data_IF_758700864558
#
_entry.id   IF_758700864558
#
_cell.length_a   1.000
_cell.length_b   1.000
_cell.length_c   1.000
_cell.angle_alpha   90.00
_cell.angle_beta   90.00
_cell.angle_gamma   90.00
#
_symmetry.space_group_name_H-M   'P 1'
#
loop_
_entity.id
_entity.type
_entity.pdbx_description
1 polymer ?
#
# COMPACT_ATOMS: atom_id res chain seq x y z
N UNK A 1 15.32 -22.14 -1.83
CA UNK A 1 15.22 -20.50 -2.89
C UNK A 1 15.72 -19.21 -1.61
N UNK A 2 16.54 -18.04 -1.99
CA UNK A 2 16.59 -17.19 -1.28
C UNK A 2 15.41 -16.91 0.07
N UNK A 3 14.35 -16.58 -0.50
CA UNK A 3 12.82 -16.60 -0.01
C UNK A 3 12.52 -17.43 1.18
N UNK A 4 12.68 -18.68 1.19
CA UNK A 4 12.52 -19.62 2.27
C UNK A 4 13.49 -19.42 2.83
N UNK A 5 14.75 -19.04 2.93
CA UNK A 5 15.68 -18.84 4.05
C UNK A 5 15.14 -17.21 4.82
N UNK A 6 14.68 -16.25 4.29
CA UNK A 6 14.19 -15.20 4.96
C UNK A 6 13.20 -15.25 5.99
N UNK A 7 12.32 -16.33 5.24
CA UNK A 7 10.94 -17.07 5.74
C UNK A 7 11.46 -17.68 7.27
N UNK A 8 12.63 -18.81 7.05
CA UNK A 8 13.02 -19.63 7.98
C UNK A 8 13.86 -18.23 9.11
N UNK A 9 14.41 -17.33 8.60
CA UNK A 9 14.63 -16.37 9.73
C UNK A 9 14.09 -15.59 10.79
N UNK A 10 12.97 -15.54 9.83
CA UNK A 10 11.73 -14.64 10.91
C UNK A 10 11.00 -15.28 11.70
N UNK A 11 10.81 -16.89 11.16
CA UNK A 11 10.13 -17.63 12.34
C UNK A 11 11.41 -18.04 13.41
N UNK A 12 12.66 -18.33 13.35
CA UNK A 12 13.69 -18.37 14.15
C UNK A 12 13.68 -17.02 14.80
N UNK A 13 13.71 -16.08 14.69
CA UNK A 13 13.57 -14.47 15.23
C UNK A 13 12.01 -14.68 16.28
N UNK A 14 11.01 -14.88 15.67
CA UNK A 14 9.89 -15.15 16.48
C UNK A 14 10.25 -15.99 17.49
N UNK A 15 10.28 -17.23 17.21
CA UNK A 15 10.61 -18.24 18.25
C UNK A 15 11.55 -17.87 19.52
N UNK A 16 12.46 -16.88 19.05
CA UNK A 16 13.70 -16.21 20.38
C UNK A 16 12.98 -15.28 21.01
N UNK A 17 12.40 -14.48 20.04
CA UNK A 17 11.53 -13.21 20.60
C UNK A 17 10.31 -13.69 21.82
N UNK A 18 9.76 -14.52 21.35
CA UNK A 18 9.02 -15.57 21.96
C UNK A 18 9.24 -16.30 23.78
N UNK A 19 10.88 -16.54 23.44
CA UNK A 19 11.33 -17.11 24.81
C UNK A 19 12.32 -16.01 25.48
N UNK A 20 11.81 -15.03 24.89
CA UNK A 20 13.10 -13.71 25.56
C UNK A 20 11.66 -12.77 26.12
N UNK A 21 10.16 -13.31 25.82
CA UNK A 21 9.46 -11.71 26.16
C UNK A 21 9.12 -10.84 25.61
N UNK A 22 10.09 -10.33 24.43
CA UNK A 22 10.64 -9.15 24.16
C UNK A 22 9.64 -8.33 22.86
N UNK A 23 9.48 -7.29 23.04
CA UNK A 23 8.22 -6.43 22.45
C UNK A 23 8.28 -6.56 20.90
N UNK A 24 9.39 -7.27 20.07
CA UNK A 24 9.71 -7.19 18.82
C UNK A 24 8.67 -8.73 18.33
N UNK A 25 7.75 -9.40 19.30
CA UNK A 25 7.51 -10.25 19.08
C UNK A 25 5.90 -10.04 17.91
N UNK A 26 5.13 -9.29 18.42
CA UNK A 26 3.95 -8.71 17.83
C UNK A 26 4.39 -8.05 16.45
N UNK A 27 5.46 -7.30 16.19
CA UNK A 27 5.66 -7.03 15.14
C UNK A 27 6.27 -7.98 13.88
N UNK A 28 6.90 -9.21 14.61
CA UNK A 28 7.37 -10.31 13.64
C UNK A 28 6.16 -11.12 13.46
N UNK A 29 5.43 -11.54 14.78
CA UNK A 29 3.95 -11.75 14.56
C UNK A 29 2.93 -11.22 13.19
N UNK A 30 2.82 -9.72 12.96
CA UNK A 30 2.11 -9.31 12.06
C UNK A 30 2.91 -9.59 10.34
N UNK A 31 3.85 -9.68 10.71
CA UNK A 31 4.98 -9.75 9.03
C UNK A 31 4.64 -11.31 8.57
N UNK A 32 4.41 -11.97 9.76
CA UNK A 32 4.01 -13.61 9.31
C UNK A 32 2.51 -13.65 8.76
N UNK A 33 1.79 -13.01 9.79
CA UNK A 33 0.40 -12.99 9.58
C UNK A 33 0.42 -12.19 7.79
N UNK A 34 0.85 -11.42 7.17
CA UNK A 34 0.91 -11.02 6.30
C UNK A 34 1.84 -11.91 5.12
N UNK A 35 2.61 -12.56 5.55
CA UNK A 35 2.84 -13.27 4.34
C UNK A 35 2.01 -14.69 4.43
N UNK A 36 1.42 -14.75 5.26
CA UNK A 36 0.54 -15.98 5.40
C UNK A 36 -0.91 -15.81 4.74
N UNK A 37 -1.61 -14.31 4.53
CA UNK A 37 -2.47 -14.00 3.76
C UNK A 37 -2.26 -14.07 2.32
N UNK A 38 -0.82 -13.69 1.92
CA UNK A 38 -0.13 -13.84 0.70
C UNK A 38 -0.29 -15.36 0.27
N UNK A 39 -0.08 -16.01 1.19
CA UNK A 39 0.22 -17.33 1.03
C UNK A 39 -1.55 -17.95 0.20
N UNK A 40 -2.57 -17.35 1.11
CA UNK A 40 -4.44 -17.72 1.13
C UNK A 40 -4.71 -17.40 -0.40
N UNK A 41 -4.05 -16.46 -0.88
CA UNK A 41 -4.28 -15.70 -2.47
C UNK A 41 -3.53 -16.71 -3.33
N UNK A 42 -3.20 -18.08 -3.04
CA UNK A 42 -2.08 -18.62 -3.94
C UNK A 42 -3.05 -20.02 -3.63
N UNK A 43 -4.34 -20.36 -3.07
CA UNK A 43 -5.23 -21.29 -2.71
C UNK A 43 -5.45 -22.21 -3.88
N UNK A 44 -5.41 -21.73 -5.43
CA UNK A 44 -5.48 -22.51 -6.90
C UNK A 44 -4.32 -23.38 -6.60
N UNK A 45 -3.05 -23.33 -6.12
CA UNK A 45 -1.81 -24.16 -5.77
C UNK A 45 -2.18 -25.45 -5.00
N UNK A 46 -2.06 -26.65 -5.28
CA UNK A 46 -2.60 -27.75 -4.63
C UNK A 46 -1.94 -28.09 -3.52
N UNK A 47 -0.63 -27.50 -3.63
CA UNK A 47 0.45 -27.19 -2.09
C UNK A 47 -0.17 -26.32 -1.40
N UNK A 48 -0.98 -25.33 -1.51
CA UNK A 48 -1.11 -24.51 -0.45
C UNK A 48 -2.46 -24.63 -0.32
N UNK A 49 -3.15 -25.74 -1.12
CA UNK A 49 -4.91 -25.83 -0.64
C UNK A 49 -4.51 -27.09 0.20
N UNK A 50 -3.45 -27.49 -0.18
CA UNK A 50 -3.69 -28.56 1.61
C UNK A 50 -3.24 -28.29 2.67
N UNK A 51 -2.66 -26.63 2.67
CA UNK A 51 -2.09 -26.26 3.79
C UNK A 51 -3.49 -25.14 4.65
N UNK A 52 -3.83 -24.72 3.81
CA UNK A 52 -4.80 -24.33 3.61
C UNK A 52 -5.77 -23.62 5.44
N UNK A 53 -5.82 -24.66 6.07
CA UNK A 53 -6.68 -24.73 7.46
C UNK A 53 -5.52 -23.78 7.99
N UNK A 54 -4.53 -24.49 8.47
CA UNK A 54 -2.85 -23.67 8.80
C UNK A 54 -3.11 -21.82 8.26
N UNK A 55 -3.13 -21.66 7.22
CA UNK A 55 -2.60 -20.73 6.93
C UNK A 55 -3.89 -19.92 7.92
N UNK A 56 -5.52 -20.06 7.72
CA UNK A 56 -6.61 -19.14 7.71
C UNK A 56 -6.92 -19.40 9.40
N UNK A 57 -5.63 -20.48 10.35
CA UNK A 57 -5.62 -20.10 11.94
C UNK A 57 -4.89 -19.36 12.07
N UNK A 58 -3.73 -19.49 11.40
CA UNK A 58 -2.22 -18.02 11.85
C UNK A 58 -2.81 -17.28 11.47
N UNK A 59 -4.01 -16.52 10.82
CA UNK A 59 -4.54 -15.46 10.44
C UNK A 59 -5.48 -15.14 11.98
N UNK A 60 -5.49 -15.70 12.44
CA UNK A 60 -6.43 -15.12 13.61
C UNK A 60 -5.99 -14.83 14.45
N UNK A 61 -6.54 -14.62 15.95
CA UNK A 61 -5.71 -14.12 17.13
C UNK A 61 -6.15 -15.31 18.28
N UNK A 62 -7.08 -16.12 17.94
CA UNK A 62 -6.59 -17.13 18.66
C UNK A 62 -5.61 -18.01 18.70
N UNK A 63 -5.02 -18.11 17.15
CA UNK A 63 -3.79 -19.08 17.17
C UNK A 63 -2.82 -18.91 17.98
N UNK A 64 -2.54 -17.41 18.11
CA UNK A 64 -1.30 -16.61 18.50
C UNK A 64 -1.62 -16.72 20.38
N UNK A 65 -2.56 -16.77 20.67
CA UNK A 65 -2.83 -17.10 22.05
C UNK A 65 -2.42 -17.72 22.60
N UNK A 66 -1.52 -18.28 23.54
CA UNK A 66 -0.66 -19.27 23.45
C UNK A 66 0.43 -19.84 23.17
N UNK A 67 0.66 -19.12 21.57
CA UNK A 67 1.52 -19.99 21.03
C UNK A 67 2.96 -20.77 21.83
N UNK A 68 3.41 -21.57 20.92
CA UNK A 68 4.73 -21.72 22.22
C UNK A 68 5.39 -21.94 20.73
N UNK A 69 6.92 -22.27 20.74
CA UNK A 69 8.27 -22.76 20.24
C UNK A 69 8.09 -24.00 19.04
N UNK A 70 7.35 -24.96 19.27
CA UNK A 70 6.89 -25.95 18.42
C UNK A 70 5.54 -25.52 17.73
N UNK A 71 5.01 -25.03 17.91
CA UNK A 71 4.21 -24.47 17.20
C UNK A 71 4.40 -23.77 16.36
N UNK A 72 5.36 -23.25 16.43
CA UNK A 72 5.91 -21.93 14.87
C UNK A 72 6.72 -22.79 14.62
N UNK A 73 7.84 -23.97 15.08
CA UNK A 73 8.65 -24.75 14.19
C UNK A 73 7.53 -25.50 13.23
N UNK A 74 6.70 -26.22 13.67
CA UNK A 74 5.54 -26.73 12.94
C UNK A 74 5.15 -26.09 11.42
N UNK A 75 4.95 -24.81 11.83
CA UNK A 75 4.14 -23.79 11.44
C UNK A 75 5.94 -23.38 10.09
N UNK A 76 6.83 -23.15 10.46
CA UNK A 76 8.29 -22.82 9.61
C UNK A 76 8.43 -24.23 8.78
N UNK A 77 8.43 -25.33 9.25
CA UNK A 77 8.53 -26.31 8.16
C UNK A 77 7.33 -26.43 7.35
N UNK A 78 5.96 -26.31 7.72
CA UNK A 78 5.16 -26.77 6.60
C UNK A 78 4.88 -25.62 5.83
N UNK A 79 4.94 -24.14 6.19
CA UNK A 79 5.35 -23.46 5.20
C UNK A 79 6.51 -22.87 4.29
N UNK A 80 7.18 -23.06 4.65
CA UNK A 80 8.44 -22.61 4.16
C UNK A 80 9.14 -23.15 2.70
N UNK A 81 8.11 -23.90 2.25
CA UNK A 81 8.38 -25.00 0.68
C UNK A 81 6.74 -24.11 -0.19
N UNK A 82 6.13 -23.38 0.87
CA UNK A 82 5.50 -22.76 -0.06
C UNK A 82 5.67 -21.09 0.00
N UNK A 83 6.55 -20.44 0.34
CA UNK A 83 6.89 -19.11 0.18
C UNK A 83 7.45 -18.83 -0.97
N UNK A 84 8.00 -19.83 -1.64
CA UNK A 84 8.34 -19.19 -3.22
C UNK A 84 7.53 -18.99 -4.33
N UNK A 85 6.20 -19.31 -3.63
CA UNK A 85 5.08 -19.32 -4.43
C UNK A 85 4.36 -18.04 -4.41
N UNK A 86 4.66 -17.01 -3.52
CA UNK A 86 3.93 -15.97 -3.11
C UNK A 86 5.17 -14.46 -4.07
N UNK A 87 6.16 -15.19 -4.56
CA UNK A 87 7.04 -13.81 -5.49
C UNK A 87 7.00 -14.57 -6.64
N UNK A 88 6.17 -15.44 -7.18
CA UNK A 88 6.34 -15.54 -8.26
C UNK A 88 5.26 -14.65 -9.38
N UNK A 89 4.59 -13.37 -8.80
CA UNK A 89 3.59 -12.61 -9.21
C UNK A 89 4.54 -11.31 -8.52
N UNK A 90 5.74 -10.95 -8.06
CA UNK A 90 6.87 -9.83 -7.77
C UNK A 90 8.02 -10.12 -8.07
N UNK A 91 8.70 -10.26 -9.44
CA UNK A 91 10.14 -10.26 -9.07
C UNK A 91 10.63 -8.97 -10.17
N UNK A 92 10.97 -8.22 -9.40
CA UNK A 92 12.06 -7.14 -9.08
C UNK A 92 13.29 -7.43 -8.70
N UNK A 93 14.28 -8.40 -9.25
CA UNK A 93 15.33 -8.29 -8.70
C UNK A 93 16.29 -6.85 -8.33
N UNK A 94 16.62 -6.77 -6.84
CA UNK A 94 17.85 -5.43 -6.12
C UNK A 94 18.68 -6.79 -6.36
N UNK A 95 19.45 -6.90 -6.37
CA UNK A 95 21.23 -7.17 -6.21
C UNK A 95 21.59 -6.03 -5.51
N UNK A 96 21.55 -5.77 -4.01
CA UNK A 96 21.62 -4.95 -3.02
C UNK A 96 23.11 -6.01 -2.64
N UNK A 97 24.66 -5.63 -3.08
CA UNK A 97 25.81 -5.84 -2.40
C UNK A 97 25.71 -4.65 -1.33
N UNK A 98 25.53 -4.98 -0.22
CA UNK A 98 26.36 -3.95 0.89
C UNK A 98 27.59 -4.70 1.30
N UNK A 99 28.97 -3.74 1.02
CA UNK A 99 29.66 -3.63 1.62
C UNK A 99 29.56 -2.68 2.79
N UNK A 100 29.51 -3.62 3.89
CA UNK A 100 29.20 -2.92 5.03
C UNK A 100 30.79 -1.38 5.30
N UNK A 101 30.18 -0.37 5.41
CA UNK A 101 30.90 0.55 6.08
C UNK A 101 30.04 1.51 6.67
N UNK A 102 30.18 1.35 8.42
CA UNK A 102 29.20 2.01 9.53
C UNK A 102 30.16 3.35 9.68
N UNK A 103 29.21 4.08 9.30
CA UNK A 103 29.34 5.51 9.74
C UNK A 103 28.85 6.08 10.94
N UNK A 104 29.14 6.92 11.73
CA UNK A 104 28.78 7.64 12.68
C UNK A 104 27.45 7.94 13.05
N UNK A 105 26.36 6.90 13.61
CA UNK A 105 25.37 7.56 13.83
C UNK A 105 25.01 8.81 14.53
N UNK A 106 23.64 9.68 13.77
CA UNK A 106 23.36 10.95 13.68
C UNK A 106 21.76 10.57 14.49
N UNK A 107 21.75 11.32 15.82
CA UNK A 107 20.54 10.71 16.81
C UNK A 107 19.19 11.02 16.13
N UNK A 108 18.87 10.73 14.65
CA UNK A 108 17.26 11.13 14.43
C UNK A 108 16.42 10.81 15.68
N UNK A 109 15.82 11.35 16.08
CA UNK A 109 14.39 11.36 16.71
C UNK A 109 13.55 10.32 16.25
N UNK A 110 13.71 9.25 16.06
CA UNK A 110 12.43 8.60 15.57
C UNK A 110 11.11 8.48 16.39
N UNK A 111 10.34 9.95 15.90
CA UNK A 111 8.85 9.87 16.28
C UNK A 111 8.23 7.96 15.87
N UNK A 112 8.22 7.82 17.39
CA UNK A 112 7.15 6.19 17.21
C UNK A 112 6.20 6.49 16.01
N UNK A 113 5.86 6.74 14.65
CA UNK A 113 5.15 6.34 14.21
C UNK A 113 4.40 5.42 14.47
N UNK A 114 4.06 4.68 15.43
CA UNK A 114 3.60 2.98 15.46
C UNK A 114 2.34 2.82 15.45
N UNK A 115 2.97 2.39 14.05
CA UNK A 115 2.08 1.50 12.98
C UNK A 115 1.33 0.18 13.86
N UNK A 116 0.76 0.43 14.98
CA UNK A 116 0.38 -0.65 15.75
C UNK A 116 -1.28 -0.77 15.15
N UNK A 117 -1.87 -2.08 15.91
CA UNK A 117 -3.19 -2.27 15.32
C UNK A 117 -4.43 -1.40 15.21
N UNK A 118 -4.60 -0.13 15.78
CA UNK A 118 -4.95 1.15 15.86
C UNK A 118 -5.32 2.06 14.95
N UNK A 119 -3.88 1.80 13.97
CA UNK A 119 -3.97 2.87 12.50
C UNK A 119 -4.53 2.01 11.42
N UNK A 120 -3.95 0.92 11.31
CA UNK A 120 -4.86 -0.07 10.25
C UNK A 120 -6.65 -0.76 10.86
N UNK A 121 -6.80 -0.20 12.12
CA UNK A 121 -8.84 -0.12 12.18
C UNK A 121 -9.22 1.38 11.97
N UNK A 122 -8.81 2.46 12.43
CA UNK A 122 -8.55 3.77 12.00
C UNK A 122 -8.74 3.69 10.50
N UNK A 123 -8.23 3.68 9.24
CA UNK A 123 -8.03 3.64 8.11
C UNK A 123 -9.45 2.55 7.78
N UNK A 124 -9.41 1.31 8.30
CA UNK A 124 -10.92 0.52 7.88
C UNK A 124 -12.17 1.17 8.07
N UNK A 125 -11.99 2.00 9.23
CA UNK A 125 -13.52 2.41 9.87
C UNK A 125 -13.62 3.72 9.05
N UNK A 126 -12.39 4.25 9.11
CA UNK A 126 -12.37 5.57 8.11
C UNK A 126 -12.81 5.08 6.64
N UNK A 127 -12.42 4.25 5.84
CA UNK A 127 -12.81 3.54 4.63
C UNK A 127 -14.15 3.47 4.81
N UNK A 128 -14.47 2.59 5.51
CA UNK A 128 -15.95 2.22 5.70
C UNK A 128 -17.28 3.14 5.82
N UNK A 129 -16.64 4.59 6.80
CA UNK A 129 -17.51 6.19 6.96
C UNK A 129 -17.47 6.70 5.58
N UNK A 130 -16.70 6.24 4.67
CA UNK A 130 -16.27 7.20 3.37
C UNK A 130 -17.75 6.58 2.65
N UNK A 131 -17.31 5.03 2.09
CA UNK A 131 -18.50 4.59 1.52
C UNK A 131 -19.79 4.61 1.62
N UNK A 132 -20.15 4.79 3.21
CA UNK A 132 -21.66 4.76 3.94
C UNK A 132 -21.95 6.27 3.31
N UNK A 133 -21.13 7.33 3.29
CA UNK A 133 -21.27 8.50 2.98
C UNK A 133 -20.79 9.35 1.26
N UNK A 134 -20.48 7.83 0.49
CA UNK A 134 -20.37 8.45 -1.10
C UNK A 134 -20.98 9.11 -1.69
N UNK A 135 -21.98 9.27 -1.66
CA UNK A 135 -23.16 10.76 -2.54
C UNK A 135 -23.13 11.83 -2.00
N UNK A 136 -22.47 11.77 -0.37
CA UNK A 136 -21.57 13.52 -0.18
C UNK A 136 -21.33 14.19 -1.14
N UNK A 137 -21.67 15.29 -1.22
CA UNK A 137 -20.94 16.30 -2.26
C UNK A 137 -19.35 16.58 -2.00
N UNK A 138 -18.66 16.47 -1.29
CA UNK A 138 -17.38 16.61 -0.88
C UNK A 138 -16.85 15.59 -1.16
N UNK A 139 -16.80 14.26 -0.90
CA UNK A 139 -17.03 13.07 -1.51
C UNK A 139 -16.60 12.64 -2.86
N UNK A 140 -17.89 12.89 -3.32
CA UNK A 140 -18.29 13.21 -4.97
C UNK A 140 -16.98 14.06 -5.81
N UNK A 141 -16.93 15.02 -5.15
CA UNK A 141 -16.14 16.27 -5.44
C UNK A 141 -14.47 15.39 -5.79
N UNK A 142 -13.86 14.91 -4.39
CA UNK A 142 -13.01 14.22 -4.25
C UNK A 142 -12.80 12.89 -5.43
N UNK A 143 -13.56 12.15 -5.51
CA UNK A 143 -13.56 10.73 -6.56
C UNK A 143 -13.93 11.52 -7.53
N UNK A 144 -14.42 12.66 -8.23
CA UNK A 144 -14.45 13.04 -9.78
C UNK A 144 -13.50 14.04 -9.82
N UNK A 145 -12.33 13.99 -9.04
CA UNK A 145 -10.87 15.11 -9.62
C UNK A 145 -11.73 16.52 -9.80
N UNK A 146 -12.57 17.35 -8.92
CA UNK A 146 -12.72 18.66 -8.79
C UNK A 146 -12.38 19.10 -7.48
N UNK A 147 -11.83 20.26 -7.85
CA UNK A 147 -11.21 21.08 -6.45
C UNK A 147 -11.95 21.16 -5.04
N UNK A 148 -11.76 20.97 -4.30
CA UNK A 148 -11.88 21.06 -2.63
C UNK A 148 -11.82 22.50 -2.28
N UNK A 149 -13.11 23.14 -1.66
CA UNK A 149 -12.39 24.08 -0.87
C UNK A 149 -12.44 23.88 0.49
N UNK A 150 -11.88 24.60 1.42
CA UNK A 150 -12.01 24.68 2.78
C UNK A 150 -13.11 24.18 3.72
N UNK A 151 -14.44 24.87 3.36
CA UNK A 151 -15.32 24.68 3.78
C UNK A 151 -15.46 22.84 4.08
N UNK A 152 -15.49 22.60 2.53
CA UNK A 152 -15.59 21.42 2.29
C UNK A 152 -14.25 20.12 3.02
N UNK A 153 -13.66 20.55 3.42
CA UNK A 153 -12.58 19.54 4.46
C UNK A 153 -12.96 19.87 5.44
N UNK A 154 -13.53 20.88 6.00
CA UNK A 154 -13.97 21.58 7.82
C UNK A 154 -15.09 20.37 7.88
N UNK A 155 -16.18 20.31 6.93
CA UNK A 155 -17.63 19.86 7.37
C UNK A 155 -17.39 18.38 7.16
N UNK A 156 -15.98 17.37 6.37
CA UNK A 156 -16.00 16.50 6.15
C UNK A 156 -15.32 15.87 7.52
N UNK A 157 -14.11 16.70 7.69
CA UNK A 157 -13.65 16.53 9.32
C UNK A 157 -14.82 16.46 10.45
N UNK A 158 -15.93 17.38 10.39
CA UNK A 158 -16.98 17.40 10.96
C UNK A 158 -17.91 15.97 11.23
N UNK A 159 -17.88 15.40 9.99
CA UNK A 159 -18.86 14.06 9.91
C UNK A 159 -18.07 13.12 10.20
N UNK A 160 -16.84 13.23 10.13
CA UNK A 160 -15.75 12.01 10.59
C UNK A 160 -15.86 12.04 11.96
N UNK A 161 -15.86 13.10 12.65
CA UNK A 161 -15.63 13.24 14.55
C UNK A 161 -16.94 12.89 14.97
N UNK A 162 -18.24 13.40 14.34
CA UNK A 162 -19.58 12.69 14.75
C UNK A 162 -19.50 10.78 14.56
N UNK A 163 -19.10 10.95 13.44
CA UNK A 163 -19.59 9.52 13.34
C UNK A 163 -18.46 8.31 14.12
N UNK A 164 -17.84 8.92 15.03
CA UNK A 164 -16.92 8.18 15.58
C UNK A 164 -15.55 7.62 15.21
N UNK A 165 -15.48 8.03 13.82
CA UNK A 165 -14.30 6.98 12.70
C UNK A 165 -12.78 6.73 13.36
N UNK A 166 -12.66 7.90 14.37
CA UNK A 166 -11.20 7.38 15.00
C UNK A 166 -10.94 8.99 15.75
N UNK A 167 -10.01 9.23 16.64
CA UNK A 167 -9.73 10.03 17.59
C UNK A 167 -9.50 11.35 16.94
N UNK A 168 -9.85 12.27 17.90
CA UNK A 168 -8.76 13.69 17.21
C UNK A 168 -7.05 13.30 16.76
N UNK A 169 -6.81 12.65 17.69
CA UNK A 169 -4.88 12.55 17.24
C UNK A 169 -5.15 11.40 15.95
N UNK A 170 -5.93 10.69 16.04
CA UNK A 170 -5.74 9.62 15.24
C UNK A 170 -5.74 9.98 13.54
N UNK A 171 -6.78 11.60 13.65
CA UNK A 171 -7.33 12.40 12.41
C UNK A 171 -5.86 13.34 12.07
N UNK A 172 -5.57 13.77 13.03
CA UNK A 172 -4.66 14.71 13.14
C UNK A 172 -3.56 13.88 12.47
N UNK A 173 -2.92 12.78 12.87
CA UNK A 173 -1.50 11.91 12.44
C UNK A 173 -2.00 11.64 10.62
N UNK A 174 -2.87 11.00 10.65
CA UNK A 174 -3.18 11.09 9.39
C UNK A 174 -3.28 12.09 8.04
N UNK A 175 -3.40 13.31 8.35
CA UNK A 175 -3.43 14.27 7.76
C UNK A 175 -2.04 15.00 7.90
N UNK A 176 -1.57 14.74 8.63
CA UNK A 176 0.42 15.01 8.89
C UNK A 176 0.83 13.81 7.95
N UNK A 177 0.54 12.83 8.37
CA UNK A 177 0.93 11.99 7.40
C UNK A 177 1.12 11.94 5.51
N UNK A 178 -0.82 12.24 5.50
CA UNK A 178 -1.04 12.20 3.91
C UNK A 178 -0.81 14.03 3.31
N UNK A 179 -0.01 14.77 4.11
CA UNK A 179 0.38 16.24 3.63
C UNK A 179 -1.51 16.86 3.06
N UNK A 180 -2.11 16.16 4.12
CA UNK A 180 -3.66 16.75 4.40
C UNK A 180 -4.66 16.03 4.61
N UNK A 181 -5.97 16.48 5.09
CA UNK A 181 -7.34 15.59 4.87
C UNK A 181 -7.59 14.87 3.89
N UNK A 182 -7.75 15.72 2.70
CA UNK A 182 -7.87 15.21 1.44
C UNK A 182 -7.40 14.89 0.09
N UNK A 183 -6.19 14.39 0.80
CA UNK A 183 -5.22 13.72 0.16
C UNK A 183 -5.07 12.17 0.88
N UNK A 184 -5.56 12.38 2.20
CA UNK A 184 -6.19 11.08 3.06
C UNK A 184 -7.03 10.08 2.61
N UNK A 185 -8.16 11.19 2.35
CA UNK A 185 -9.31 10.61 1.98
C UNK A 185 -9.33 9.72 0.54
N UNK A 186 -8.36 10.88 0.07
CA UNK A 186 -8.22 10.30 -1.91
C UNK A 186 -7.70 9.01 -1.67
N UNK A 187 -6.39 8.52 -0.59
CA UNK A 187 -5.82 7.19 -0.87
C UNK A 187 -6.50 6.42 -0.20
N UNK A 188 -8.09 6.64 0.84
CA UNK A 188 -9.17 5.55 1.42
C UNK A 188 -9.96 4.65 0.07
N UNK A 189 -10.71 5.88 -0.79
CA UNK A 189 -11.57 6.05 -1.56
C UNK A 189 -11.18 6.07 -3.13
N UNK A 190 -9.68 6.21 -3.54
CA UNK A 190 -9.04 6.28 -4.44
C UNK A 190 -10.18 7.25 -5.36
N UNK A 191 -9.27 7.38 -7.04
CA UNK A 191 -10.29 8.32 -8.32
C UNK A 191 -10.69 7.58 -8.78
N UNK A 192 -12.49 8.07 -9.09
CA UNK A 192 -12.67 8.09 -10.34
C UNK A 192 -12.48 7.45 -11.72
N UNK A 193 -13.01 6.69 -12.13
CA UNK A 193 -11.83 6.03 -13.66
C UNK A 193 -12.36 6.84 -14.38
N UNK A 194 -13.61 7.65 -14.56
CA UNK A 194 -14.01 8.10 -15.73
C UNK A 194 -13.54 9.55 -15.55
N UNK A 195 -13.19 10.20 -14.39
CA UNK A 195 -12.73 11.28 -13.49
C UNK A 195 -10.95 11.40 -14.51
N UNK A 196 -10.65 10.02 -14.21
CA UNK A 196 -8.87 9.70 -14.41
C UNK A 196 -8.60 9.79 -15.72
N UNK A 197 -9.39 8.96 -16.57
CA UNK A 197 -9.71 8.95 -18.12
C UNK A 197 -9.66 10.46 -18.39
N UNK A 198 -10.33 11.01 -18.27
CA UNK A 198 -11.02 12.71 -18.70
C UNK A 198 -9.32 13.33 -18.57
N UNK A 199 -8.54 12.64 -17.13
CA UNK A 199 -7.36 13.94 -16.99
C UNK A 199 -6.50 13.92 -17.96
N UNK A 200 -6.37 12.93 -18.46
CA UNK A 200 -5.43 12.03 -19.65
C UNK A 200 -5.86 12.16 -20.95
N UNK A 201 -7.43 12.66 -21.46
CA UNK A 201 -8.06 12.23 -22.43
C UNK A 201 -6.99 13.35 -23.47
N UNK A 202 -6.86 14.77 -22.97
CA UNK A 202 -6.05 15.38 -24.44
C UNK A 202 -4.40 15.19 -24.26
N UNK A 203 -4.07 14.19 -23.80
CA UNK A 203 -2.66 13.94 -23.60
C UNK A 203 -2.66 12.72 -24.47
N UNK A 204 -3.36 11.84 -24.64
CA UNK A 204 -4.12 10.44 -26.03
C UNK A 204 -4.41 11.55 -27.07
N UNK A 205 -5.21 12.11 -27.00
CA UNK A 205 -6.22 12.77 -28.03
C UNK A 205 -5.59 12.78 -29.08
N UNK A 206 -3.84 13.59 -29.23
CA UNK A 206 -3.56 13.06 -30.60
C UNK A 206 -3.09 11.65 -31.00
N UNK A 207 -4.21 11.36 -32.10
CA UNK A 207 -3.57 10.16 -32.61
C UNK A 207 -2.70 9.48 -33.03
N UNK A 208 -1.61 9.58 -32.81
CA UNK A 208 -0.46 9.30 -33.10
C UNK A 208 0.01 8.32 -32.17
N UNK A 209 -0.79 8.28 -30.54
CA UNK A 209 -0.57 7.27 -29.35
C UNK A 209 -0.37 5.89 -29.97
N UNK A 210 0.70 5.45 -29.61
CA UNK A 210 1.51 3.73 -29.39
C UNK A 210 0.64 2.98 -28.64
N UNK A 211 0.29 1.95 -28.58
CA UNK A 211 0.09 0.65 -27.78
C UNK A 211 0.51 0.89 -26.96
N UNK A 212 1.80 0.86 -26.46
CA UNK A 212 2.57 0.65 -25.11
C UNK A 212 2.52 2.23 -24.42
N UNK A 213 2.28 3.53 -25.48
CA UNK A 213 1.91 4.58 -24.46
C UNK A 213 0.46 4.73 -23.90
N UNK A 214 -0.29 4.55 -24.87
CA UNK A 214 -1.80 4.38 -24.16
C UNK A 214 -1.77 3.09 -22.92
N UNK A 215 -1.08 2.26 -23.13
CA UNK A 215 -1.26 1.21 -21.78
C UNK A 215 -0.41 1.92 -20.71
N UNK A 216 0.51 2.07 -20.61
CA UNK A 216 1.30 3.07 -19.71
C UNK A 216 0.35 4.31 -19.12
N UNK A 217 -0.18 4.83 -19.69
CA UNK A 217 -0.57 5.61 -19.19
C UNK A 217 -2.45 4.63 -18.59
N UNK A 218 -3.26 3.76 -19.29
CA UNK A 218 -4.18 2.79 -18.41
C UNK A 218 -3.50 2.14 -17.17
N UNK A 219 -2.21 2.36 -17.17
CA UNK A 219 -1.82 1.53 -15.89
C UNK A 219 -1.64 2.95 -15.01
N UNK A 220 -1.10 4.69 -15.43
CA UNK A 220 -1.62 5.50 -14.58
C UNK A 220 -3.08 5.68 -13.49
N UNK A 221 -3.86 5.58 -14.78
CA UNK A 221 -5.63 5.29 -14.27
C UNK A 221 -5.71 4.53 -13.50
N UNK A 222 -5.53 3.47 -13.27
CA UNK A 222 -5.51 2.12 -12.40
C UNK A 222 -4.90 2.14 -11.32
N UNK A 223 -3.89 2.63 -11.01
CA UNK A 223 -3.32 3.39 -10.06
C UNK A 223 -3.61 4.48 -9.14
N UNK A 224 -4.37 5.06 -10.05
CA UNK A 224 -5.35 6.92 -10.13
C UNK A 224 -6.29 5.84 -8.84
N UNK A 225 -7.09 5.12 -9.87
CA UNK A 225 -8.12 4.90 -9.22
C UNK A 225 -8.21 3.42 -8.13
N UNK A 226 -6.96 3.06 -7.71
CA UNK A 226 -7.37 2.65 -6.71
C UNK A 226 -6.58 3.22 -5.85
N UNK A 227 -5.34 4.31 -5.62
CA UNK A 227 -5.08 4.69 -4.38
C UNK A 227 -5.16 6.38 -4.51
N UNK A 228 -6.08 7.06 -5.73
CA UNK A 228 -6.16 8.10 -5.75
C UNK A 228 -5.29 9.33 -6.23
N UNK A 229 -4.25 8.96 -5.60
CA UNK A 229 -3.25 10.16 -6.12
C UNK A 229 -1.65 8.97 -6.46
N UNK A 230 -1.00 9.73 -7.23
CA UNK A 230 0.20 9.05 -7.10
C UNK A 230 1.97 9.84 -7.47
N UNK A 231 2.54 9.56 -6.61
CA UNK A 231 4.22 10.52 -7.15
C UNK A 231 4.32 9.85 -8.23
N UNK A 232 5.22 11.36 -8.78
CA UNK A 232 5.46 10.75 -10.14
C UNK A 232 6.79 10.05 -10.69
N UNK A 233 7.71 9.72 -8.91
CA UNK A 233 8.43 9.10 -8.74
C UNK A 233 8.02 7.15 -8.84
N UNK A 234 7.12 7.21 -8.84
CA UNK A 234 6.05 5.64 -9.35
C UNK A 234 6.51 5.20 -10.80
N UNK A 235 6.02 6.35 -11.56
CA UNK A 235 6.72 6.04 -13.03
C UNK A 235 7.89 5.03 -13.43
N UNK A 236 9.03 5.49 -12.18
CA UNK A 236 10.41 4.55 -12.41
C UNK A 236 10.53 3.27 -11.65
N UNK A 237 8.88 2.78 -11.22
CA UNK A 237 8.46 1.68 -10.50
C UNK A 237 7.49 0.69 -10.89
N UNK A 238 7.83 -0.89 -10.78
CA UNK A 238 7.01 -1.78 -11.64
C UNK A 238 5.62 -1.57 -11.23
N UNK A 239 4.50 -1.69 -11.82
CA UNK A 239 4.80 -2.31 -13.52
C UNK A 239 4.71 -0.97 -14.52
N UNK A 240 5.22 0.09 -14.13
CA UNK A 240 5.62 0.85 -15.37
C UNK A 240 6.96 0.56 -15.99
N UNK A 241 7.99 0.22 -15.47
CA UNK A 241 9.36 -0.01 -16.13
C UNK A 241 9.08 -1.58 -16.76
N UNK A 242 8.17 -1.97 -16.09
CA UNK A 242 7.74 -3.39 -16.96
C UNK A 242 7.45 -3.56 -18.52
N UNK A 243 6.95 -2.52 -18.84
CA UNK A 243 6.41 -1.54 -20.40
C UNK A 243 7.91 -1.15 -20.88
N UNK A 244 8.69 -0.05 -19.98
CA UNK A 244 9.47 0.81 -20.42
C UNK A 244 10.51 0.74 -19.55
N UNK A 245 11.94 0.04 -19.68
CA UNK A 245 12.64 0.32 -18.55
C UNK A 245 13.61 1.35 -18.12
N UNK A 246 13.77 2.31 -18.81
CA UNK A 246 14.36 3.84 -18.87
C UNK A 246 12.81 4.45 -18.13
N UNK A 247 11.73 3.93 -17.79
CA UNK A 247 10.63 4.68 -17.48
C UNK A 247 10.20 5.42 -18.57
N UNK A 248 9.40 6.69 -17.95
CA UNK A 248 8.70 7.03 -19.20
C UNK A 248 9.22 7.84 -20.52
N UNK A 249 10.51 8.30 -20.27
CA UNK A 249 11.33 8.63 -21.47
C UNK A 249 11.53 7.95 -22.78
N UNK A 250 11.03 6.29 -22.03
CA UNK A 250 11.62 5.03 -23.19
C UNK A 250 9.91 5.16 -24.37
N UNK A 251 9.54 5.89 -24.04
CA UNK A 251 8.06 6.02 -24.35
C UNK A 251 7.59 7.03 -25.00
N UNK A 252 7.70 8.43 -24.12
CA UNK A 252 7.31 9.88 -24.43
C UNK A 252 8.01 10.57 -24.79
N UNK A 253 8.54 11.71 -25.44
CA UNK A 253 9.26 12.62 -25.54
C UNK A 253 9.40 13.37 -24.16
N UNK A 254 11.03 14.25 -24.05
CA UNK A 254 11.15 14.80 -22.80
C UNK A 254 9.69 15.86 -22.44
N UNK A 255 8.73 16.53 -23.33
CA UNK A 255 8.01 17.42 -23.32
C UNK A 255 7.13 16.42 -23.26
N UNK A 256 6.14 15.63 -23.15
CA UNK A 256 5.45 14.60 -23.09
C UNK A 256 5.53 14.20 -21.33
N UNK A 257 6.66 13.75 -21.13
CA UNK A 257 7.05 13.60 -19.70
C UNK A 257 6.53 14.95 -19.16
N UNK A 258 7.42 15.83 -19.52
CA UNK A 258 6.59 17.10 -18.42
C UNK A 258 5.05 17.36 -18.47
N UNK A 259 4.62 16.83 -19.70
CA UNK A 259 2.91 16.63 -19.14
C UNK A 259 2.23 15.96 -18.60
N UNK A 260 2.89 15.10 -18.72
CA UNK A 260 2.75 13.69 -17.75
C UNK A 260 2.19 13.76 -16.39
N UNK A 261 3.72 14.74 -15.96
CA UNK A 261 3.73 14.94 -14.55
C UNK A 261 3.28 15.85 -14.07
N UNK A 262 3.00 17.00 -15.08
CA UNK A 262 1.89 18.37 -14.74
C UNK A 262 0.47 17.54 -14.23
N UNK A 263 -0.06 16.76 -15.32
CA UNK A 263 -1.10 16.35 -14.65
C UNK A 263 -1.20 15.55 -13.79
N UNK A 264 -0.28 14.70 -13.37
CA UNK A 264 -0.14 14.31 -11.92
C UNK A 264 -0.22 15.06 -10.51
N UNK A 265 0.68 16.05 -10.97
CA UNK A 265 0.60 17.24 -9.87
C UNK A 265 -0.61 18.16 -9.51
N UNK A 266 -1.63 18.17 -10.84
CA UNK A 266 -2.45 18.77 -11.03
C UNK A 266 -3.72 18.10 -10.03
N UNK A 267 -3.84 17.31 -10.48
CA UNK A 267 -5.00 15.80 -10.07
C UNK A 267 -4.59 15.96 -8.45
N UNK A 268 -3.27 16.06 -8.09
CA UNK A 268 -2.59 15.85 -6.43
C UNK A 268 -3.57 17.22 -5.69
N UNK A 269 -2.70 18.35 -6.77
CA UNK A 269 -3.41 19.83 -5.97
C UNK A 269 -4.62 19.89 -5.94
N UNK A 270 -5.55 19.36 -6.36
CA UNK A 270 -6.98 19.12 -6.22
C UNK A 270 -7.70 18.77 -5.12
N UNK A 271 -6.77 18.00 -4.44
CA UNK A 271 -6.72 17.74 -3.20
C UNK A 271 -6.62 18.00 -2.02
N UNK A 272 -5.72 19.06 -1.99
CA UNK A 272 -4.97 19.81 -1.15
C UNK A 272 -5.66 20.68 -0.73
N UNK A 273 -6.71 21.83 -1.19
CA UNK A 273 -7.14 22.38 -1.36
C UNK A 273 -6.34 23.62 -1.83
#
# INVERSE_FOLDING_TARGET
PEESKRFDLLMLGLQLDLLRGSPRFKRLQSKVRDLVGLLEEKAAIPLVAAEMELILDMQTDAWWQGVTVDMLEIARRRLRGLIPFIDRQRRKPIYTDFEDEIGTGVEVVLTDLGGGPDLERFRAKARQFLLDVADHVTIRKLRTNRPLTATDLTELERMMMEAGVGSPEELEAAKAASDGLGLFIRSLVGLDREAAKRAFADFLKDSTATANQIEFVNLIIDHLTDHGVMDPGRLYESPFTDLSPTGPEGLFSPEQVDRLVSILREIRQRAVS
#
